data_IF_505115121119
#
_entry.id   IF_505115121119
#
_cell.length_a   1.000
_cell.length_b   1.000
_cell.length_c   1.000
_cell.angle_alpha   90.00
_cell.angle_beta   90.00
_cell.angle_gamma   90.00
#
_symmetry.space_group_name_H-M   'P 1'
#
loop_
_entity.id
_entity.type
_entity.pdbx_description
1 polymer ?
#
# COMPACT_ATOMS: atom_id res chain seq x y z
N UNK A 1 -19.91 21.85 3.86
CA UNK A 1 -19.66 20.99 4.21
C UNK A 1 -19.04 21.25 5.78
N UNK A 2 -18.85 20.69 6.90
CA UNK A 2 -18.34 20.93 8.13
C UNK A 2 -16.87 20.09 8.06
N UNK A 3 -16.04 21.08 8.84
CA UNK A 3 -14.36 21.14 8.91
C UNK A 3 -14.34 19.23 9.26
N UNK A 4 -15.70 18.70 10.07
CA UNK A 4 -15.25 17.58 11.17
C UNK A 4 -15.66 17.02 10.02
N UNK A 5 -16.88 16.62 8.99
CA UNK A 5 -17.69 16.35 8.38
C UNK A 5 -16.33 15.35 7.16
N UNK A 6 -15.55 16.33 6.33
CA UNK A 6 -14.62 16.66 5.40
C UNK A 6 -13.58 15.50 6.28
N UNK A 7 -13.22 16.26 7.30
CA UNK A 7 -12.23 15.12 8.26
C UNK A 7 -12.56 13.24 8.44
N UNK A 8 -13.90 12.80 8.55
CA UNK A 8 -14.10 11.66 8.67
C UNK A 8 -14.46 10.98 7.77
N UNK A 9 -14.71 12.13 6.79
CA UNK A 9 -15.05 11.36 4.96
C UNK A 9 -13.28 10.70 4.70
N UNK A 10 -12.20 12.00 4.97
CA UNK A 10 -10.44 11.65 4.47
C UNK A 10 -10.45 10.44 5.35
N UNK A 11 -10.70 10.26 6.23
CA UNK A 11 -10.09 9.36 7.24
C UNK A 11 -10.27 7.87 6.74
N UNK A 12 -11.84 7.78 7.04
CA UNK A 12 -12.32 6.54 6.16
C UNK A 12 -11.99 6.53 4.45
N UNK A 13 -11.84 7.16 4.09
CA UNK A 13 -10.96 6.78 2.76
C UNK A 13 -9.83 6.22 3.05
N UNK A 14 -8.80 7.18 3.54
CA UNK A 14 -7.44 6.60 3.58
C UNK A 14 -7.55 5.30 4.22
N UNK A 15 -8.58 5.15 4.84
CA UNK A 15 -8.31 3.69 5.74
C UNK A 15 -8.95 2.61 4.76
N UNK A 16 -9.72 2.90 4.11
CA UNK A 16 -9.69 2.08 2.62
C UNK A 16 -8.93 1.90 1.60
N UNK A 17 -8.22 2.75 1.28
CA UNK A 17 -6.80 2.88 0.55
C UNK A 17 -5.74 1.96 1.11
N UNK A 18 -5.95 2.04 2.59
CA UNK A 18 -4.60 1.56 3.44
C UNK A 18 -4.90 0.02 3.28
N UNK A 19 -6.30 -0.72 3.87
CA UNK A 19 -6.53 -1.63 3.19
C UNK A 19 -6.62 -2.66 2.21
N UNK A 20 -7.06 -1.90 0.89
CA UNK A 20 -7.64 -2.18 -0.26
C UNK A 20 -5.27 -2.40 -0.81
N UNK A 21 -4.71 -1.45 -0.18
CA UNK A 21 -3.37 -1.82 -0.72
C UNK A 21 -2.84 -3.15 0.26
N UNK A 22 -2.98 -2.99 1.20
CA UNK A 22 -2.45 -4.24 1.89
C UNK A 22 -2.81 -6.03 1.56
N UNK A 23 -4.06 -5.69 1.18
CA UNK A 23 -4.91 -6.63 0.61
C UNK A 23 -4.31 -6.84 -0.42
N UNK A 24 -4.05 -6.07 -1.25
CA UNK A 24 -3.56 -5.75 -2.89
C UNK A 24 -4.57 -5.72 -4.17
N UNK A 25 -5.69 -4.94 -3.45
CA UNK A 25 -6.71 -5.11 -3.94
C UNK A 25 -6.85 -3.74 -4.86
N UNK A 26 -5.91 -3.23 -5.81
CA UNK A 26 -5.69 -1.72 -6.36
C UNK A 26 -6.85 -1.71 -7.43
N UNK A 27 -7.75 -2.69 -7.77
CA UNK A 27 -8.82 -2.44 -8.60
C UNK A 27 -9.67 -1.78 -8.30
N UNK A 28 -10.30 -1.66 -6.40
CA UNK A 28 -11.24 -1.01 -5.96
C UNK A 28 -10.78 0.16 -5.62
N UNK A 29 -9.29 0.57 -5.63
CA UNK A 29 -8.47 2.09 -4.85
C UNK A 29 -8.82 2.78 -5.74
N UNK A 30 -9.07 2.49 -7.43
CA UNK A 30 -8.99 3.84 -8.46
C UNK A 30 -10.31 4.57 -8.10
N UNK A 31 -11.54 4.15 -7.86
CA UNK A 31 -12.66 4.93 -7.26
C UNK A 31 -12.56 5.45 -6.54
N UNK A 32 -11.96 5.12 -5.19
CA UNK A 32 -11.96 5.56 -4.29
C UNK A 32 -10.64 6.78 -3.92
N UNK A 33 -9.42 6.48 -4.83
CA UNK A 33 -9.00 7.45 -5.47
C UNK A 33 -8.99 8.60 -5.91
N UNK A 34 -10.26 8.85 -6.67
CA UNK A 34 -11.22 9.69 -7.66
C UNK A 34 -11.93 10.33 -6.75
N UNK A 35 -12.32 9.85 -6.42
CA UNK A 35 -13.29 10.44 -4.94
C UNK A 35 -12.58 11.40 -3.80
N UNK A 36 -11.48 10.75 -3.32
CA UNK A 36 -10.82 11.31 -2.35
C UNK A 36 -10.37 12.65 -3.48
N UNK A 37 -9.55 12.71 -4.49
CA UNK A 37 -8.96 13.80 -4.99
C UNK A 37 -10.23 14.94 -5.10
N UNK A 38 -11.50 14.29 -5.59
CA UNK A 38 -12.36 15.62 -5.63
C UNK A 38 -12.75 16.39 -4.78
N UNK A 39 -12.74 15.39 -3.52
CA UNK A 39 -13.07 16.10 -1.84
C UNK A 39 -12.05 16.27 -1.25
N UNK A 40 -10.84 15.79 -1.70
CA UNK A 40 -9.72 16.81 -0.88
C UNK A 40 -9.62 18.13 -1.21
N UNK A 41 -9.55 18.99 0.09
CA UNK A 41 -9.34 20.30 0.25
C UNK A 41 -7.88 20.18 -0.28
N UNK A 42 -7.10 21.77 -0.38
CA UNK A 42 -5.78 22.23 -0.95
C UNK A 42 -4.63 21.79 -0.29
N UNK A 43 -5.15 21.75 1.31
CA UNK A 43 -3.94 21.59 2.25
C UNK A 43 -4.99 20.52 3.18
N UNK A 44 -4.70 18.67 3.00
CA UNK A 44 -4.95 17.72 4.17
C UNK A 44 -3.35 17.84 4.79
N UNK A 45 -2.53 18.63 4.93
CA UNK A 45 -1.76 18.46 5.95
C UNK A 45 -1.03 17.45 5.59
N UNK A 46 0.27 17.37 6.42
CA UNK A 46 1.68 16.62 5.64
C UNK A 46 1.83 15.44 5.39
N UNK A 47 1.45 14.80 6.82
CA UNK A 47 1.29 13.06 7.02
C UNK A 47 0.44 12.59 5.65
N UNK A 48 -0.88 13.48 5.53
CA UNK A 48 -1.57 12.72 4.33
C UNK A 48 -0.97 13.11 3.25
N UNK A 49 -0.70 13.94 2.42
CA UNK A 49 0.03 14.10 1.62
C UNK A 49 1.16 12.58 1.52
N UNK A 50 2.05 12.47 1.85
CA UNK A 50 3.10 11.53 2.28
C UNK A 50 1.98 10.27 2.51
N UNK A 51 1.03 9.62 3.01
CA UNK A 51 0.57 8.49 2.89
C UNK A 51 -0.41 8.58 1.51
N UNK A 52 -0.54 9.36 0.87
CA UNK A 52 -1.32 9.83 -0.60
C UNK A 52 -0.34 9.34 -1.66
N UNK A 53 0.49 10.21 -1.69
CA UNK A 53 1.60 9.61 -2.10
C UNK A 53 1.98 7.78 -2.70
N UNK A 54 2.40 7.60 -1.32
CA UNK A 54 3.28 6.22 -0.77
C UNK A 54 2.00 5.13 -1.71
N UNK A 55 0.43 5.47 -1.78
CA UNK A 55 -0.89 4.23 -1.79
C UNK A 55 -0.66 4.67 -3.27
N UNK A 56 -0.69 6.17 -4.43
CA UNK A 56 -0.89 6.41 -5.53
C UNK A 56 0.10 6.08 -6.16
N UNK A 57 0.99 5.52 -5.87
CA UNK A 57 2.70 4.86 -6.41
C UNK A 57 2.42 3.58 -6.63
N UNK A 58 1.94 2.89 -5.53
CA UNK A 58 1.72 1.84 -5.17
C UNK A 58 0.29 1.06 -6.05
N UNK A 59 -0.88 1.66 -6.38
CA UNK A 59 -1.45 1.36 -7.33
C UNK A 59 -1.51 1.58 -8.72
N UNK A 60 -0.56 3.14 -9.04
CA UNK A 60 0.11 2.88 -10.18
C UNK A 60 0.63 2.29 -10.93
N UNK A 61 1.65 2.16 -10.14
CA UNK A 61 3.01 0.86 -10.29
C UNK A 61 2.10 -0.51 -10.73
N UNK A 62 1.12 -0.86 -10.17
CA UNK A 62 0.42 -2.51 -9.89
C UNK A 62 -0.33 -2.67 -11.28
N UNK A 63 -1.15 -1.33 -11.19
CA UNK A 63 -2.44 -0.92 -12.79
C UNK A 63 -1.19 -1.26 -13.47
N UNK A 64 -0.23 -0.27 -13.70
CA UNK A 64 0.66 -0.27 -14.87
C UNK A 64 1.29 -1.63 -15.46
N UNK A 65 1.98 -2.53 -14.14
CA UNK A 65 2.50 -3.91 -14.67
C UNK A 65 1.58 -4.70 -15.06
N UNK A 66 -0.41 -4.63 -14.55
CA UNK A 66 -0.92 -5.24 -15.60
C UNK A 66 -1.41 -5.04 -16.12
N UNK A 67 -1.73 -4.06 -16.97
CA UNK A 67 -2.52 -3.49 -18.12
C UNK A 67 -1.41 -2.83 -18.69
N UNK A 68 -0.15 -2.51 -19.08
CA UNK A 68 0.84 -1.95 -19.87
C UNK A 68 0.53 -0.40 -20.01
N UNK A 69 -0.83 0.44 -19.04
CA UNK A 69 -1.27 1.40 -19.62
C UNK A 69 -0.68 2.79 -19.40
N UNK A 70 -0.37 3.55 -21.01
CA UNK A 70 0.77 4.34 -20.51
C UNK A 70 0.21 5.77 -19.45
N UNK A 71 -0.88 6.26 -18.83
CA UNK A 71 -1.96 6.85 -17.96
C UNK A 71 -1.16 6.16 -16.37
N UNK A 72 -1.36 4.90 -16.11
CA UNK A 72 -0.67 4.71 -14.67
C UNK A 72 0.64 5.01 -14.66
N UNK A 73 1.76 4.35 -15.82
CA UNK A 73 3.01 4.97 -15.97
C UNK A 73 3.16 6.59 -15.77
N UNK A 74 2.34 7.29 -16.31
CA UNK A 74 2.67 8.54 -16.49
C UNK A 74 2.45 9.28 -14.71
N UNK A 75 1.30 8.67 -14.13
CA UNK A 75 0.85 8.59 -13.23
C UNK A 75 1.70 8.35 -11.52
N UNK A 76 2.52 7.07 -12.00
CA UNK A 76 3.92 6.51 -11.15
C UNK A 76 4.39 7.44 -11.71
N UNK A 77 4.74 7.80 -12.69
CA UNK A 77 6.13 9.04 -12.90
C UNK A 77 6.27 10.19 -11.88
N UNK A 78 4.51 10.84 -11.81
CA UNK A 78 4.34 12.10 -11.35
C UNK A 78 4.48 11.74 -9.76
N UNK A 79 3.68 10.39 -9.57
CA UNK A 79 3.85 10.85 -7.99
C UNK A 79 5.39 10.42 -7.39
N UNK A 80 6.17 9.42 -7.72
CA UNK A 80 7.50 9.71 -7.63
C UNK A 80 8.05 11.12 -7.82
N UNK A 81 8.17 11.96 -8.66
CA UNK A 81 8.97 13.11 -8.91
C UNK A 81 7.75 14.19 -7.42
N UNK A 82 7.10 13.84 -7.30
CA UNK A 82 6.38 14.63 -6.25
C UNK A 82 6.59 14.24 -4.76
N UNK A 83 6.85 13.24 -4.69
CA UNK A 83 7.14 12.25 -3.16
C UNK A 83 8.47 13.12 -2.90
N UNK A 84 9.63 12.76 -4.04
CA UNK A 84 11.01 13.19 -4.04
C UNK A 84 11.11 14.79 -3.76
N UNK A 85 10.05 15.57 -4.32
CA UNK A 85 10.00 16.98 -3.85
C UNK A 85 9.69 17.45 -2.31
N UNK A 86 8.41 16.22 -1.97
CA UNK A 86 7.90 16.36 -0.81
C UNK A 86 8.88 16.27 0.17
N UNK A 87 9.82 15.12 -0.04
CA UNK A 87 11.15 14.77 1.29
C UNK A 87 11.92 15.98 1.41
N UNK A 88 12.46 16.11 0.14
CA UNK A 88 13.64 16.96 0.12
C UNK A 88 13.41 18.28 0.74
N UNK A 89 11.48 19.03 0.27
CA UNK A 89 11.19 20.18 0.95
C UNK A 89 11.14 20.19 2.21
N UNK A 90 10.50 18.46 2.96
CA UNK A 90 9.70 18.90 4.49
C UNK A 90 10.01 18.27 5.23
N UNK A 91 11.34 17.14 4.81
CA UNK A 91 12.45 16.95 5.76
C UNK A 91 12.09 15.35 5.67
N UNK A 92 13.02 14.44 6.43
CA UNK A 92 13.20 12.88 6.35
C UNK A 92 12.28 11.73 7.34
N UNK A 93 10.89 12.54 8.08
CA UNK A 93 10.07 11.49 8.11
C UNK A 93 9.28 11.10 7.09
N UNK A 94 9.73 11.32 5.73
CA UNK A 94 9.01 10.77 4.72
C UNK A 94 9.77 9.99 3.48
N UNK A 95 11.07 9.95 3.98
CA UNK A 95 12.30 9.40 3.02
C UNK A 95 11.69 7.76 2.86
N UNK A 96 11.39 6.82 3.88
CA UNK A 96 11.15 5.72 3.67
C UNK A 96 10.03 5.52 2.51
N UNK A 97 9.07 6.39 2.53
CA UNK A 97 8.11 6.28 1.85
C UNK A 97 8.21 6.75 0.36
N UNK A 98 9.22 7.47 0.07
CA UNK A 98 9.54 8.10 -1.23
C UNK A 98 10.70 7.27 -1.83
N UNK A 99 10.97 5.97 -1.06
CA UNK A 99 12.02 4.93 -1.38
C UNK A 99 11.55 3.84 -1.82
N UNK A 100 10.22 3.29 -1.10
CA UNK A 100 9.69 2.44 -1.54
C UNK A 100 9.20 2.90 -2.86
N UNK A 101 8.24 4.20 -3.12
CA UNK A 101 7.97 4.35 -4.41
C UNK A 101 8.96 4.64 -5.62
N UNK A 102 10.36 5.38 -5.18
CA UNK A 102 11.31 4.58 -6.00
C UNK A 102 11.48 3.31 -6.47
N UNK A 103 11.07 2.73 -5.40
CA UNK A 103 11.75 1.51 -5.85
C UNK A 103 10.97 0.46 -6.77
N UNK A 104 9.52 0.96 -6.49
CA UNK A 104 8.26 0.69 -7.58
C UNK A 104 8.30 0.98 -8.62
N UNK A 105 8.96 2.45 -9.26
CA UNK A 105 9.09 3.03 -10.27
C UNK A 105 10.34 2.07 -10.97
N UNK A 106 11.44 2.00 -10.52
CA UNK A 106 12.22 1.52 -10.87
C UNK A 106 11.79 0.22 -11.45
N UNK A 107 11.62 -0.87 -10.72
CA UNK A 107 10.83 -2.33 -11.04
C UNK A 107 9.81 -2.16 -12.16
N UNK A 108 8.90 -1.38 -12.28
CA UNK A 108 8.04 -1.05 -13.11
C UNK A 108 8.06 -0.93 -14.52
N UNK A 109 9.43 0.00 -14.72
CA UNK A 109 9.98 0.68 -15.83
C UNK A 109 10.98 0.03 -16.09
N UNK A 110 11.89 -0.86 -15.71
CA UNK A 110 12.80 -2.44 -15.96
C UNK A 110 12.71 -2.64 -17.39
N UNK A 111 13.69 -2.95 -18.01
CA UNK A 111 13.64 -4.16 -18.40
C UNK A 111 13.78 -5.57 -18.21
N UNK A 112 12.69 -6.37 -18.73
CA UNK A 112 12.40 -8.03 -17.66
C UNK A 112 13.52 -8.35 -18.58
N UNK A 113 14.49 -9.34 -17.50
CA UNK A 113 15.41 -9.90 -18.17
C UNK A 113 16.53 -9.48 -18.07
N UNK A 114 16.70 -7.90 -17.78
CA UNK A 114 18.12 -7.04 -17.63
C UNK A 114 18.36 -7.29 -16.45
N UNK A 115 20.13 -8.07 -16.38
CA UNK A 115 20.47 -8.16 -15.24
C UNK A 115 21.03 -6.66 -14.53
N UNK A 116 21.05 -6.01 -15.46
CA UNK A 116 21.72 -4.71 -14.54
C UNK A 116 20.67 -4.04 -14.19
N UNK A 117 19.55 -3.94 -14.57
CA UNK A 117 17.94 -3.59 -14.51
C UNK A 117 17.51 -4.74 -12.89
N UNK A 118 17.70 -5.41 -12.73
CA UNK A 118 17.26 -6.40 -11.16
C UNK A 118 18.24 -5.85 -10.45
N UNK A 119 19.63 -5.75 -10.75
CA UNK A 119 20.35 -5.25 -9.30
C UNK A 119 19.63 -3.85 -8.62
N UNK A 120 19.61 -2.93 -9.34
CA UNK A 120 19.18 -1.67 -9.35
C UNK A 120 18.12 -1.80 -8.67
N UNK A 121 17.06 -2.72 -9.10
CA UNK A 121 15.62 -2.89 -8.41
C UNK A 121 15.79 -3.36 -6.70
N UNK A 122 16.76 -4.51 -7.04
CA UNK A 122 17.41 -5.28 -5.79
C UNK A 122 17.44 -3.87 -4.32
N UNK A 123 19.14 -3.31 -5.41
CA UNK A 123 18.97 -2.21 -4.46
C UNK A 123 18.43 -0.88 -3.66
N UNK A 124 17.22 -0.59 -4.75
CA UNK A 124 16.26 0.53 -4.49
C UNK A 124 15.28 -0.61 -3.52
N UNK A 125 14.84 -1.48 -3.73
CA UNK A 125 14.05 -2.09 -2.59
C UNK A 125 14.78 -2.58 -0.99
N UNK A 126 16.41 -2.76 -0.98
CA UNK A 126 16.64 -2.67 0.10
C UNK A 126 16.94 -1.70 1.17
N UNK A 127 17.33 -0.17 0.07
CA UNK A 127 17.11 0.61 0.44
C UNK A 127 15.97 0.91 1.60
N UNK A 128 14.91 0.78 0.81
CA UNK A 128 13.42 1.48 0.99
C UNK A 128 13.37 0.24 2.04
N UNK A 129 13.30 -1.46 2.51
CA UNK A 129 13.35 -1.92 3.65
C UNK A 129 14.10 -1.51 5.16
N UNK A 130 15.59 -1.15 4.41
CA UNK A 130 16.49 -0.91 5.77
C UNK A 130 15.88 0.76 6.33
N UNK A 131 16.23 1.61 5.32
CA UNK A 131 15.70 3.01 6.12
C UNK A 131 13.56 2.96 7.08
N UNK A 132 13.08 2.21 6.11
CA UNK A 132 11.67 1.59 6.95
C UNK A 132 11.40 0.84 8.14
N UNK A 133 12.81 -0.11 8.42
CA UNK A 133 13.20 -0.27 9.87
C UNK A 133 14.15 0.26 10.70
N UNK A 134 14.67 0.69 10.37
CA UNK A 134 15.30 1.61 11.22
C UNK A 134 14.52 2.74 11.93
N UNK A 135 14.01 3.40 11.03
CA UNK A 135 12.56 4.84 11.82
C UNK A 135 11.82 4.06 12.14
N UNK A 136 11.25 2.76 12.47
CA UNK A 136 10.19 2.01 13.21
C UNK A 136 9.36 1.72 12.53
N UNK A 137 9.30 1.74 11.22
CA UNK A 137 8.01 2.07 10.35
C UNK A 137 7.73 0.45 10.31
N UNK A 138 7.90 -0.39 10.94
CA UNK A 138 7.92 -1.94 10.40
C UNK A 138 6.64 -2.59 9.65
N UNK A 139 5.27 -1.76 9.47
CA UNK A 139 4.30 -2.48 8.81
C UNK A 139 5.13 -1.89 7.01
N UNK A 140 5.64 -0.87 7.30
CA UNK A 140 5.81 -0.25 5.87
C UNK A 140 7.29 -1.04 4.84
N UNK A 141 7.90 -1.42 6.26
CA UNK A 141 9.52 -2.30 5.82
C UNK A 141 8.99 -3.74 5.46
N UNK A 142 7.53 -4.28 6.13
CA UNK A 142 6.81 -5.07 5.80
C UNK A 142 6.47 -5.21 4.32
N UNK A 143 5.83 -4.36 4.28
CA UNK A 143 5.05 -3.92 2.30
C UNK A 143 6.21 -3.86 1.78
N UNK A 144 7.47 -3.17 1.68
CA UNK A 144 8.61 -3.21 1.01
C UNK A 144 8.86 -4.59 0.79
N UNK A 145 9.06 -5.80 1.53
CA UNK A 145 9.32 -6.98 1.55
C UNK A 145 8.29 -7.82 0.40
N UNK A 146 6.88 -7.24 1.45
CA UNK A 146 6.19 -8.34 0.41
C UNK A 146 6.35 -7.45 -1.38
N UNK A 147 6.32 -6.78 -1.64
CA UNK A 147 6.30 -5.93 -2.55
C UNK A 147 7.72 -6.56 -3.32
N UNK A 148 9.07 -6.45 -3.37
CA UNK A 148 9.54 -6.73 -3.66
C UNK A 148 9.98 -8.54 -4.09
N UNK A 149 9.40 -9.27 -3.32
CA UNK A 149 9.01 -11.02 -2.69
C UNK A 149 8.16 -10.98 -4.60
N UNK A 150 7.29 -10.21 -4.54
CA UNK A 150 6.12 -10.52 -5.67
C UNK A 150 6.56 -10.01 -6.95
N UNK A 151 7.49 -9.04 -7.14
CA UNK A 151 8.60 -8.84 -8.14
C UNK A 151 9.44 -9.80 -8.49
N UNK A 152 10.34 -10.79 -7.37
CA UNK A 152 11.15 -11.56 -7.51
C UNK A 152 10.12 -12.64 -8.14
N UNK A 153 9.03 -12.74 -7.44
CA UNK A 153 8.41 -14.67 -7.85
C UNK A 153 8.30 -14.04 -9.40
N UNK A 154 7.83 -12.78 -10.19
CA UNK A 154 7.73 -12.68 -11.73
C UNK A 154 9.03 -13.27 -12.53
N UNK A 155 10.16 -13.04 -11.48
CA UNK A 155 11.38 -13.39 -12.53
C UNK A 155 11.47 -14.92 -11.85
N UNK A 156 10.89 -15.37 -11.41
CA UNK A 156 11.23 -16.99 -11.24
C UNK A 156 12.47 -17.31 -10.37
N UNK A 157 12.68 -16.27 -9.30
CA UNK A 157 14.02 -16.12 -8.25
C UNK A 157 13.33 -16.78 -6.92
N UNK A 158 12.86 -17.87 -6.89
CA UNK A 158 12.23 -18.69 -5.94
C UNK A 158 12.77 -17.83 -4.33
N UNK A 159 14.09 -18.74 -4.37
CA UNK A 159 14.98 -18.23 -3.20
C UNK A 159 14.71 -16.90 -2.62
N UNK A 160 15.09 -16.51 -3.43
CA UNK A 160 15.15 -14.42 -3.06
C UNK A 160 13.45 -14.36 -2.61
N UNK A 161 12.81 -15.10 -3.47
CA UNK A 161 11.62 -14.44 -3.17
C UNK A 161 10.88 -14.91 -1.82
N UNK A 162 11.54 -16.26 -1.73
CA UNK A 162 11.24 -16.73 0.39
C UNK A 162 11.80 -15.80 1.32
N UNK A 163 12.73 -14.85 1.21
CA UNK A 163 13.75 -15.03 1.80
C UNK A 163 13.01 -13.38 2.40
N UNK A 164 12.08 -12.71 1.27
CA UNK A 164 11.34 -11.24 1.39
C UNK A 164 10.01 -11.41 1.71
N UNK A 165 9.16 -12.57 1.38
CA UNK A 165 7.83 -13.04 2.34
C UNK A 165 8.35 -13.12 3.20
N UNK A 166 9.02 -14.15 3.55
CA UNK A 166 9.15 -14.55 5.53
C UNK A 166 9.19 -13.55 6.08
N UNK A 167 10.21 -12.67 5.42
CA UNK A 167 10.42 -11.15 6.59
C UNK A 167 9.12 -10.42 6.65
N UNK A 168 8.31 -10.35 5.65
CA UNK A 168 7.32 -9.41 5.28
C UNK A 168 6.41 -9.85 6.29
N UNK A 169 5.91 -11.12 6.66
CA UNK A 169 5.28 -12.11 7.72
C UNK A 169 5.40 -11.63 8.87
N UNK A 170 7.13 -11.59 9.11
CA UNK A 170 7.81 -11.35 10.35
C UNK A 170 7.59 -9.72 10.63
N UNK A 171 7.75 -8.81 10.08
CA UNK A 171 7.22 -7.60 9.68
C UNK A 171 5.84 -7.02 10.43
N UNK A 172 4.87 -7.77 9.66
CA UNK A 172 3.55 -8.12 9.98
C UNK A 172 2.93 -8.30 11.31
N UNK A 173 3.41 -9.74 11.56
CA UNK A 173 3.37 -10.04 12.46
C UNK A 173 3.96 -9.03 13.96
N UNK A 174 4.95 -8.42 14.19
CA UNK A 174 5.80 -7.49 14.78
C UNK A 174 4.34 -6.42 14.77
N UNK A 175 3.83 -5.61 13.92
CA UNK A 175 2.79 -5.25 14.31
C UNK A 175 1.77 -5.31 14.38
N UNK A 176 1.46 -6.67 14.82
CA UNK A 176 0.13 -7.01 15.18
C UNK A 176 -0.86 -7.32 14.00
N UNK A 177 -0.35 -7.49 12.80
CA UNK A 177 -1.62 -7.34 11.30
C UNK A 177 -1.56 -8.85 11.42
N UNK A 178 -2.10 -9.19 12.18
CA UNK A 178 -2.31 -11.46 12.04
C UNK A 178 -2.90 -11.67 10.88
N UNK A 179 -4.14 -10.75 10.39
CA UNK A 179 -5.40 -10.88 9.26
C UNK A 179 -4.58 -10.77 8.17
N UNK A 180 -3.25 -9.94 8.13
CA UNK A 180 -2.42 -9.62 6.73
C UNK A 180 -1.33 -11.09 7.00
N UNK A 181 -1.03 -11.09 7.56
CA UNK A 181 -0.29 -12.71 7.52
C UNK A 181 -0.91 -14.06 7.46
N UNK A 182 -1.76 -14.12 8.15
CA UNK A 182 -2.81 -14.81 7.85
C UNK A 182 -2.94 -15.16 5.82
N UNK A 183 -3.37 -13.54 4.89
CA UNK A 183 -3.93 -13.66 3.81
C UNK A 183 -2.30 -14.01 3.11
N UNK A 184 -1.56 -13.61 3.87
CA UNK A 184 0.23 -13.87 3.09
C UNK A 184 -0.01 -15.21 3.12
N UNK A 185 0.06 -16.27 4.12
CA UNK A 185 0.38 -17.70 4.17
C UNK A 185 -0.56 -18.75 3.30
N UNK A 186 -1.63 -17.69 3.10
CA UNK A 186 -2.91 -18.76 2.51
C UNK A 186 -2.42 -17.94 0.61
N UNK A 187 -2.23 -16.54 0.01
CA UNK A 187 -1.83 -16.71 -0.78
C UNK A 187 -0.57 -17.49 -1.79
N UNK A 188 0.61 -17.44 -0.43
CA UNK A 188 1.90 -17.32 -0.50
C UNK A 188 2.58 -18.47 -0.17
N UNK A 189 1.79 -19.70 0.90
CA UNK A 189 2.30 -20.55 1.39
C UNK A 189 3.69 -21.13 0.40
N UNK A 190 3.89 -21.06 -0.55
CA UNK A 190 5.05 -21.81 -1.65
C UNK A 190 6.23 -21.24 -1.02
N UNK A 191 6.28 -19.67 -0.76
CA UNK A 191 7.37 -18.80 -0.63
C UNK A 191 7.21 -18.70 1.06
N UNK A 192 6.77 -18.97 1.64
CA UNK A 192 7.16 -18.76 3.07
C UNK A 192 7.86 -20.02 3.46
N UNK A 193 9.11 -19.73 4.39
CA UNK A 193 9.37 -20.46 5.49
C UNK A 193 8.20 -20.59 6.53
N UNK A 194 7.26 -21.62 6.85
CA UNK A 194 5.97 -21.58 7.67
C UNK A 194 7.15 -22.11 9.21
N UNK A 195 8.37 -22.97 8.73
CA UNK A 195 9.19 -22.97 10.51
C UNK A 195 9.33 -21.67 10.70
N UNK A 196 9.98 -21.12 10.23
CA UNK A 196 10.58 -19.93 10.73
C UNK A 196 9.69 -18.59 11.11
N UNK A 197 8.47 -18.67 10.37
CA UNK A 197 7.11 -18.02 11.06
C UNK A 197 6.51 -18.79 12.27
N UNK A 198 6.51 -19.59 12.27
CA UNK A 198 5.44 -20.68 13.37
C UNK A 198 6.96 -19.82 14.57
N UNK A 199 8.49 -20.35 14.68
CA UNK A 199 9.09 -20.03 15.96
C UNK A 199 8.44 -18.25 16.37
N UNK A 200 8.81 -17.87 15.26
CA UNK A 200 8.79 -16.13 15.67
C UNK A 200 7.47 -16.09 16.10
N UNK A 201 5.95 -16.36 15.96
CA UNK A 201 4.71 -16.33 16.49
C UNK A 201 4.90 -16.56 17.84
N UNK A 202 5.30 -17.95 18.05
CA UNK A 202 5.85 -18.43 19.38
C UNK A 202 6.28 -17.83 20.34
N UNK A 203 7.13 -17.09 20.06
CA UNK A 203 8.42 -16.10 20.58
C UNK A 203 7.48 -14.88 21.77
N UNK A 204 6.10 -14.45 20.42
CA UNK A 204 5.07 -13.19 21.04
C UNK A 204 4.40 -13.97 21.38
N UNK A 205 3.91 -15.64 22.53
CA UNK A 205 3.05 -15.87 23.27
C UNK A 205 2.84 -14.25 23.98
N UNK A 206 1.37 -14.32 24.45
CA UNK A 206 0.52 -12.99 24.99
C UNK A 206 2.09 -12.88 26.52
N UNK A 207 2.21 -11.34 26.33
CA UNK A 207 1.88 -10.94 27.76
C UNK A 207 0.87 -11.02 28.31
N UNK A 208 0.11 -12.92 28.51
CA UNK A 208 -1.11 -12.67 28.89
C UNK A 208 -1.38 -12.88 30.73
N UNK A 209 -0.18 -12.00 30.82
CA UNK A 209 0.23 -11.90 32.53
C UNK A 209 0.16 -10.30 32.73
N UNK A 210 -1.00 -9.33 31.71
CA UNK A 210 -0.77 -7.80 32.09
C UNK A 210 -1.65 -7.81 33.55
N UNK A 211 -1.80 -8.95 34.19
CA UNK A 211 -2.07 -8.89 35.98
C UNK A 211 -0.26 -9.01 36.14
N UNK A 212 0.44 -9.13 35.90
CA UNK A 212 1.68 -9.30 36.57
C UNK A 212 2.85 -7.97 35.75
N UNK A 213 2.51 -7.32 35.07
CA UNK A 213 2.34 -5.95 34.49
C UNK A 213 3.09 -4.89 35.98
N UNK A 214 4.02 -4.51 35.97
CA UNK A 214 3.90 -3.54 37.60
C UNK A 214 2.85 -2.19 36.80
N UNK A 215 2.37 -1.89 38.19
CA UNK A 215 1.25 -0.84 38.37
C UNK A 215 1.24 0.51 37.44
N UNK A 216 2.47 1.16 37.17
CA UNK A 216 2.61 2.11 35.78
C UNK A 216 2.05 2.31 34.81
N UNK A 217 2.53 0.38 34.07
CA UNK A 217 2.49 0.29 32.93
C UNK A 217 0.85 -0.51 33.02
N UNK A 218 -0.32 -0.25 33.51
CA UNK A 218 -1.26 -0.96 33.59
C UNK A 218 -2.06 0.73 33.45
N UNK A 219 -1.30 1.79 33.78
CA UNK A 219 -2.25 2.70 33.87
C UNK A 219 -2.48 3.47 32.56
N UNK A 220 -1.48 2.95 31.62
CA UNK A 220 -0.87 3.51 30.32
C UNK A 220 -2.47 2.50 29.34
N UNK A 221 -2.16 1.49 29.51
CA UNK A 221 -3.21 0.50 28.99
C UNK A 221 -4.85 0.67 29.06
N UNK A 222 -5.12 1.10 30.16
CA UNK A 222 -6.48 1.32 30.76
C UNK A 222 -6.97 2.44 30.41
N UNK A 223 -6.07 3.67 29.61
CA UNK A 223 -6.14 5.54 29.40
C UNK A 223 -6.43 5.24 27.91
N UNK A 224 -5.86 3.96 27.33
CA UNK A 224 -5.98 4.15 25.56
C UNK A 224 -7.42 3.11 25.43
N UNK A 225 -8.08 1.99 26.47
CA UNK A 225 -9.19 1.43 26.28
C UNK A 225 -10.33 2.51 26.60
N UNK A 226 -10.27 3.71 27.55
CA UNK A 226 -11.47 4.49 27.80
C UNK A 226 -11.52 5.34 26.26
N UNK A 227 -10.26 6.10 26.08
CA UNK A 227 -10.88 6.59 24.63
C UNK A 227 -11.53 5.39 22.88
N UNK A 228 -11.35 4.73 23.10
CA UNK A 228 -11.58 3.83 22.07
C UNK A 228 -13.41 2.89 22.23
N UNK A 229 -13.49 2.83 23.75
CA UNK A 229 -14.86 2.47 23.89
C UNK A 229 -16.45 3.34 23.61
N UNK A 230 -16.49 4.07 22.58
CA UNK A 230 -17.76 3.87 21.87
C UNK A 230 -17.94 2.81 21.75
N UNK A 231 -19.53 3.00 22.28
CA UNK A 231 -20.40 1.51 22.52
C UNK A 231 -20.89 1.40 21.01
N UNK A 232 -19.82 0.27 20.31
CA UNK A 232 -20.38 -0.11 18.71
C UNK A 232 -21.29 -1.32 18.88
N UNK A 233 -21.95 -1.55 19.80
CA UNK A 233 -23.20 -2.06 20.04
C UNK A 233 -24.67 -1.21 20.43
N UNK A 234 -24.16 -0.37 20.59
CA UNK A 234 -25.84 0.36 21.12
C UNK A 234 -26.41 1.24 19.44
N UNK A 235 -25.75 0.68 18.41
CA UNK A 235 -26.08 1.26 17.03
C UNK A 235 -26.55 0.53 15.98
N UNK A 236 -26.76 -0.43 15.96
CA UNK A 236 -27.40 -1.76 15.54
C UNK A 236 -28.92 -2.31 15.97
N UNK A 237 -29.45 -1.55 16.90
CA UNK A 237 -30.77 -2.26 17.04
C UNK A 237 -31.78 -0.84 16.65
N UNK A 238 -31.65 -0.61 15.50
CA UNK A 238 -33.15 0.29 15.08
C UNK A 238 -32.85 0.46 13.54
N UNK A 239 -33.31 -0.57 13.07
CA UNK A 239 -33.95 -0.36 11.65
C UNK A 239 -34.72 -1.37 11.32
N UNK A 240 -35.24 -1.94 11.52
CA UNK A 240 -36.29 -3.51 10.75
C UNK A 240 -37.64 -2.70 10.01
N UNK A 241 -37.84 -2.47 9.05
CA UNK A 241 -38.65 -1.87 8.61
C UNK A 241 -38.73 -1.57 7.03
N UNK A 242 -38.86 -2.24 6.05
CA UNK A 242 -39.66 -1.67 4.44
C UNK A 242 -38.77 -2.12 3.72
N UNK A 243 -39.23 -3.21 2.40
CA UNK A 243 -39.07 -2.85 1.09
C UNK A 243 -38.20 -3.56 0.46
N UNK A 244 -38.53 -5.24 0.22
CA UNK A 244 -38.38 -5.41 -0.76
C UNK A 244 -38.91 -5.19 -2.38
N UNK A 245 -37.45 -4.53 -3.38
CA UNK A 245 -38.05 -4.97 -4.90
C UNK A 245 -36.72 -4.64 -5.58
N UNK A 246 -36.57 -4.94 -6.82
CA UNK A 246 -35.17 -4.74 -7.21
C UNK A 246 -33.73 -5.10 -7.45
N UNK A 247 -33.87 -6.28 -7.12
CA UNK A 247 -32.83 -7.13 -8.16
C UNK A 247 -32.99 -7.86 -8.97
N UNK A 248 -31.97 -7.06 -9.86
CA UNK A 248 -32.09 -7.75 -11.39
C UNK A 248 -31.84 -6.64 -12.33
N UNK A 249 -30.57 -6.77 -13.13
CA UNK A 249 -30.30 -6.04 -14.25
C UNK A 249 -29.42 -4.48 -13.86
N UNK A 250 -27.57 -5.39 -13.29
CA UNK A 250 -26.67 -4.77 -13.29
C UNK A 250 -25.25 -5.07 -13.97
N UNK A 251 -25.21 -6.23 -14.21
CA UNK A 251 -23.89 -6.90 -14.64
C UNK A 251 -23.86 -6.66 -16.27
N UNK A 252 -24.88 -6.61 -16.93
CA UNK A 252 -24.65 -6.26 -18.42
C UNK A 252 -24.52 -5.21 -18.76
N UNK A 253 -23.85 -3.78 -17.90
CA UNK A 253 -24.05 -2.65 -18.66
C UNK A 253 -22.10 -2.06 -18.41
N UNK A 254 -21.77 -3.08 -17.05
CA UNK A 254 -20.11 -2.61 -17.33
C UNK A 254 -19.28 -3.00 -18.34
N UNK A 255 -19.93 -4.15 -19.02
CA UNK A 255 -19.28 -4.75 -20.33
C UNK A 255 -19.31 -4.00 -22.11
N UNK A 256 -20.64 -3.21 -21.50
CA UNK A 256 -21.10 -2.45 -23.01
C UNK A 256 -20.61 -1.27 -23.02
N UNK A 257 -19.66 -0.53 -21.89
CA UNK A 257 -18.66 0.69 -22.05
C UNK A 257 -17.40 0.58 -22.04
N UNK A 258 -16.91 -0.69 -21.88
CA UNK A 258 -15.51 -0.95 -22.54
C UNK A 258 -15.10 -1.52 -24.11
N UNK A 259 -15.76 -2.23 -24.20
CA UNK A 259 -15.77 -2.05 -25.73
C UNK A 259 -16.19 -1.33 -26.69
N UNK A 260 -16.71 0.33 -26.57
CA UNK A 260 -16.79 1.29 -27.33
C UNK A 260 -15.44 2.40 -27.80
N UNK A 261 -14.87 1.81 -26.72
CA UNK A 261 -13.31 2.43 -27.03
C UNK A 261 -12.52 1.96 -27.76
N UNK A 262 -12.24 1.65 -28.41
CA UNK A 262 -11.61 0.82 -29.60
C UNK A 262 -11.12 0.67 -30.58
N UNK A 263 -11.61 2.05 -31.16
CA UNK A 263 -11.25 2.47 -32.56
C UNK A 263 -10.90 4.41 -32.31
N UNK A 264 -9.85 4.82 -32.86
CA UNK A 264 -9.12 5.91 -33.18
C UNK A 264 -8.25 6.38 -31.75
N UNK A 265 -7.22 5.73 -32.24
CA UNK A 265 -5.68 6.82 -32.09
C UNK A 265 -4.20 6.17 -32.61
N UNK A 266 -4.60 6.04 -33.57
CA UNK A 266 -3.39 5.97 -34.42
C UNK A 266 -2.65 7.56 -34.15
N UNK A 267 -0.87 7.42 -34.30
CA UNK A 267 -0.88 8.63 -34.56
C UNK A 267 0.00 9.47 -32.73
N UNK A 268 0.66 8.64 -31.89
CA UNK A 268 1.97 9.40 -31.74
C UNK A 268 3.39 9.52 -32.01
N UNK A 269 3.50 10.62 -32.46
CA UNK A 269 5.01 10.89 -33.15
C UNK A 269 5.99 10.96 -32.07
N UNK A 270 6.88 10.00 -32.21
CA UNK A 270 8.07 9.84 -30.76
C UNK A 270 9.01 11.16 -31.22
N UNK A 271 8.58 12.20 -30.05
CA UNK A 271 9.45 13.39 -30.33
C UNK A 271 11.13 12.87 -28.89
N UNK A 272 12.18 13.09 -30.01
CA UNK A 272 13.42 13.05 -29.04
C UNK A 272 13.65 13.67 -27.94
N UNK A 273 13.62 13.56 -27.28
CA UNK A 273 14.24 13.83 -25.55
C UNK A 273 15.49 13.85 -25.77
N UNK A 274 16.43 15.03 -25.96
CA UNK A 274 17.54 14.71 -25.95
C UNK A 274 17.63 14.93 -24.28
N UNK A 275 18.99 14.24 -24.53
CA UNK A 275 19.88 13.47 -23.05
C UNK A 275 20.62 14.82 -22.99
N UNK A 276 20.42 15.59 -21.63
CA UNK A 276 21.39 16.35 -21.06
C UNK A 276 22.23 15.66 -20.63
N UNK A 277 23.37 15.71 -21.10
CA UNK A 277 24.78 15.57 -20.70
C UNK A 277 25.14 16.83 -19.91
N UNK A 278 25.29 16.70 -18.48
CA UNK A 278 26.36 17.53 -17.77
C UNK A 278 27.26 17.06 -17.45
N UNK A 279 28.16 17.54 -17.83
CA UNK A 279 29.56 17.52 -17.65
C UNK A 279 29.92 18.53 -16.52
N UNK A 280 30.65 18.81 -15.58
CA UNK A 280 31.37 18.94 -14.73
C UNK A 280 31.16 19.46 -13.07
#
# INVERSE_FOLDING_TARGET
KTLETAFVLLAGYLARILLATYFQRFDAMLPLFERLNKDASDDPGYYYQSARFLYVGLMAASLYRDTKRSKFKRLLKTTYKNSKSAWTTRGECHKNRHLIIRAEYIAATSKQGDKTSIDAVKAAFRDAIFVSSEVGHVHEAGLACERFANYLILLKMDADATKYMTQACTYYHRWGATAKVDDLLQRHSRYIDQAQVGRLIKIQEPLSDIATLPPYLRATTNRLQLHFGTDVQSVMVGSVGRKQSTARSLTHTVEARYTRNKGTDETSQDEDVSILTDHE
#
